data_IF_975509208516
#
_entry.id   IF_975509208516
#
_cell.length_a   1.000
_cell.length_b   1.000
_cell.length_c   1.000
_cell.angle_alpha   90.00
_cell.angle_beta   90.00
_cell.angle_gamma   90.00
#
_symmetry.space_group_name_H-M   'P 1'
#
loop_
_entity.id
_entity.type
_entity.pdbx_description
1 polymer ?
#
# COMPACT_ATOMS: atom_id res chain seq x y z
N UNK A 1 -7.97 8.31 -18.18
CA UNK A 1 -8.58 8.54 -16.64
C UNK A 1 -7.96 9.14 -15.15
N UNK A 2 -8.43 10.50 -14.63
CA UNK A 2 -8.30 10.97 -13.58
C UNK A 2 -8.61 10.00 -12.52
N UNK A 3 -7.60 9.70 -11.53
CA UNK A 3 -8.60 8.98 -9.91
C UNK A 3 -8.28 10.41 -9.00
N UNK A 4 -9.18 10.78 -8.37
CA UNK A 4 -9.62 11.75 -7.24
C UNK A 4 -8.68 11.12 -6.43
N UNK A 5 -8.03 12.20 -5.27
CA UNK A 5 -7.86 11.93 -4.50
C UNK A 5 -8.74 11.41 -2.95
N UNK A 6 -8.30 10.71 -2.27
CA UNK A 6 -9.07 10.45 -0.83
C UNK A 6 -8.71 11.20 0.21
N UNK A 7 -9.49 11.97 0.56
CA UNK A 7 -9.24 13.03 1.91
C UNK A 7 -9.07 12.16 3.05
N UNK A 8 -7.95 12.45 3.32
CA UNK A 8 -7.62 11.88 4.79
C UNK A 8 -8.82 12.12 6.03
N UNK A 9 -9.51 11.24 6.96
CA UNK A 9 -10.40 11.40 7.82
C UNK A 9 -9.92 12.09 8.86
N UNK A 10 -8.29 12.13 8.86
CA UNK A 10 -7.45 12.02 10.30
C UNK A 10 -6.88 13.57 10.54
N UNK A 11 -7.43 14.68 9.19
CA UNK A 11 -6.61 15.85 8.39
C UNK A 11 -6.84 16.73 9.32
N UNK A 12 -7.66 16.87 10.29
CA UNK A 12 -8.42 17.82 11.51
C UNK A 12 -7.77 17.22 12.86
N UNK A 13 -7.19 16.33 13.00
CA UNK A 13 -6.55 15.98 14.08
C UNK A 13 -5.49 17.10 14.91
N UNK A 14 -5.37 17.68 16.28
CA UNK A 14 -4.28 18.56 16.44
C UNK A 14 -2.38 17.91 16.14
N UNK A 15 -1.90 16.85 16.18
CA UNK A 15 -0.53 16.33 15.66
C UNK A 15 -0.70 15.66 14.57
N UNK A 16 -1.98 16.39 13.55
CA UNK A 16 -1.89 15.48 12.44
C UNK A 16 -0.35 16.23 11.02
N UNK A 17 0.26 15.11 10.72
CA UNK A 17 1.08 15.55 9.67
C UNK A 17 0.92 15.67 8.30
N UNK A 18 1.12 16.25 7.74
CA UNK A 18 0.53 16.88 6.21
C UNK A 18 1.27 16.09 5.76
N UNK A 19 2.40 15.29 5.75
CA UNK A 19 3.04 14.17 5.00
C UNK A 19 1.66 12.72 4.46
N UNK A 20 1.33 12.86 5.82
CA UNK A 20 0.20 11.53 5.59
C UNK A 20 -1.34 12.17 4.62
N UNK A 21 -1.48 13.42 4.36
CA UNK A 21 -2.32 13.86 3.50
C UNK A 21 -3.48 12.86 2.19
N UNK A 22 -2.32 12.25 1.92
CA UNK A 22 -2.63 11.94 0.37
C UNK A 22 -2.32 9.77 0.49
N UNK A 23 -2.18 9.65 2.11
CA UNK A 23 -1.46 8.04 2.20
C UNK A 23 -2.35 7.45 2.26
N UNK A 24 -3.59 7.47 2.21
CA UNK A 24 -4.75 6.85 2.18
C UNK A 24 -5.24 6.42 0.45
N UNK A 25 -4.59 7.21 -0.67
CA UNK A 25 -4.64 7.37 -1.85
C UNK A 25 -4.10 5.64 -2.16
N UNK A 26 -3.28 5.41 -1.32
CA UNK A 26 -2.65 3.45 -1.72
C UNK A 26 -3.98 2.41 -1.49
N UNK A 27 -4.99 2.87 -0.48
CA UNK A 27 -6.51 1.93 -0.47
C UNK A 27 -7.03 2.08 -1.85
N UNK A 28 -6.53 2.84 -2.98
CA UNK A 28 -7.04 2.47 -4.47
C UNK A 28 -6.78 1.06 -5.08
N UNK A 29 -5.74 1.19 -4.49
CA UNK A 29 -5.44 -0.68 -5.07
C UNK A 29 -6.38 -1.96 -4.84
N UNK A 30 -7.29 -1.60 -3.45
CA UNK A 30 -8.17 -2.61 -3.91
C UNK A 30 -10.00 -2.22 -4.04
N UNK A 31 -9.36 -1.47 -5.40
CA UNK A 31 -10.65 -1.13 -6.19
C UNK A 31 -9.92 -1.61 -7.42
N UNK A 32 -9.04 -2.44 -7.60
CA UNK A 32 -8.60 -3.54 -8.97
C UNK A 32 -9.20 -4.85 -9.10
N UNK A 33 -10.35 -4.45 -9.06
CA UNK A 33 -11.43 -6.04 -9.35
C UNK A 33 -11.01 -6.77 -10.34
N UNK A 34 -10.41 -6.14 -11.15
CA UNK A 34 -10.10 -6.56 -12.47
C UNK A 34 -8.98 -7.54 -12.87
N UNK A 35 -8.46 -7.98 -10.90
CA UNK A 35 -6.99 -8.51 -11.16
C UNK A 35 -7.37 -9.57 -10.28
N UNK A 36 -7.15 -10.94 -10.21
CA UNK A 36 -7.40 -11.74 -9.04
C UNK A 36 -6.21 -11.54 -7.80
N UNK A 37 -4.83 -10.77 -8.22
CA UNK A 37 -4.28 -10.68 -7.10
C UNK A 37 -3.73 -8.97 -7.44
N UNK A 38 -2.61 -8.88 -6.68
CA UNK A 38 -2.02 -7.31 -7.40
C UNK A 38 -0.50 -7.39 -5.94
N UNK A 39 0.70 -7.24 -6.76
CA UNK A 39 1.47 -6.93 -5.33
C UNK A 39 1.63 -5.18 -5.28
N UNK A 40 1.33 -4.55 -4.60
CA UNK A 40 1.36 -2.97 -4.20
C UNK A 40 3.13 -3.03 -3.74
N UNK A 41 4.16 -2.21 -4.84
CA UNK A 41 5.12 -1.57 -3.94
C UNK A 41 5.07 0.15 -4.02
N UNK A 42 5.67 0.13 -3.54
CA UNK A 42 6.31 2.10 -3.14
C UNK A 42 7.12 2.58 -4.12
N UNK A 43 6.81 3.68 -4.89
CA UNK A 43 7.56 4.38 -5.81
C UNK A 43 8.64 4.61 -5.59
N UNK A 44 9.53 4.51 -4.01
CA UNK A 44 10.55 4.35 -4.04
C UNK A 44 11.41 2.95 -3.58
N UNK A 45 10.90 2.26 -4.01
CA UNK A 45 11.15 0.82 -3.96
C UNK A 45 12.02 0.34 -5.19
N UNK A 46 12.92 -0.47 -5.31
CA UNK A 46 13.08 -1.20 -6.37
C UNK A 46 13.78 -2.52 -6.51
N UNK A 47 12.81 -3.49 -7.65
CA UNK A 47 13.29 -4.99 -7.44
C UNK A 47 14.48 -4.90 -7.78
N UNK A 48 15.52 -6.15 -7.60
CA UNK A 48 16.69 -6.10 -7.50
C UNK A 48 16.48 -7.56 -8.54
N UNK A 49 15.68 -8.01 -8.02
CA UNK A 49 15.38 -9.76 -9.15
C UNK A 49 14.17 -9.82 -9.45
N UNK A 50 13.84 -11.11 -10.16
CA UNK A 50 12.37 -11.36 -10.23
C UNK A 50 11.95 -11.32 -8.72
N UNK A 51 10.60 -11.66 -8.62
CA UNK A 51 9.41 -11.67 -7.80
C UNK A 51 8.40 -12.09 -7.80
N UNK A 52 7.83 -12.63 -9.19
CA UNK A 52 7.24 -13.14 -9.30
C UNK A 52 6.33 -14.37 -8.08
N UNK A 53 7.39 -14.97 -7.00
CA UNK A 53 6.92 -16.01 -5.78
C UNK A 53 6.06 -15.28 -4.86
N UNK A 54 5.78 -13.62 -5.25
CA UNK A 54 5.66 -12.78 -4.11
C UNK A 54 3.62 -13.21 -4.10
N UNK A 55 3.04 -13.47 -5.57
CA UNK A 55 1.73 -13.94 -6.36
C UNK A 55 1.27 -15.26 -5.28
N UNK A 56 2.43 -16.06 -4.53
CA UNK A 56 2.25 -17.40 -3.84
C UNK A 56 1.82 -17.03 -2.34
N UNK A 57 2.34 -15.98 -2.25
CA UNK A 57 1.95 -15.98 -1.04
C UNK A 57 0.25 -15.39 -0.26
N UNK A 58 -0.41 -15.59 1.00
CA UNK A 58 -1.66 -15.12 1.18
C UNK A 58 -2.31 -14.47 0.81
N UNK A 59 -3.59 -13.55 0.85
CA UNK A 59 -4.26 -12.57 0.52
C UNK A 59 -4.10 -11.33 1.55
N UNK A 60 -3.31 -11.00 2.45
CA UNK A 60 -2.85 -10.34 3.02
C UNK A 60 -1.33 -11.02 3.20
N UNK A 61 -0.72 -10.34 2.66
CA UNK A 61 1.06 -10.49 3.24
C UNK A 61 1.68 -9.16 3.49
N UNK A 62 2.64 -9.00 3.71
CA UNK A 62 3.45 -7.95 4.16
C UNK A 62 4.84 -8.11 4.70
N UNK A 63 5.80 -7.87 5.02
CA UNK A 63 7.17 -7.58 5.41
C UNK A 63 7.09 -7.20 7.17
N UNK A 64 6.92 -7.98 7.83
CA UNK A 64 7.45 -6.89 9.77
C UNK A 64 8.03 -6.11 9.40
N UNK A 65 8.57 -4.74 9.81
CA UNK A 65 9.28 -3.75 10.46
C UNK A 65 9.57 -4.49 12.13
N UNK A 66 8.78 -4.59 12.53
CA UNK A 66 9.03 -5.56 14.09
C UNK A 66 7.92 -6.72 14.17
N UNK A 67 7.76 -7.44 15.31
CA UNK A 67 6.96 -8.30 15.58
C UNK A 67 5.27 -8.04 15.51
N UNK A 68 4.83 -6.89 15.83
CA UNK A 68 3.56 -6.31 15.93
C UNK A 68 3.11 -5.19 14.84
N UNK A 69 4.01 -4.47 13.87
CA UNK A 69 3.76 -4.20 12.74
C UNK A 69 4.38 -4.15 11.47
N UNK A 70 3.90 -4.44 10.39
CA UNK A 70 4.55 -4.65 9.09
C UNK A 70 4.56 -3.58 7.65
N UNK A 71 5.39 -3.19 6.93
CA UNK A 71 6.09 -2.36 6.25
C UNK A 71 4.77 -2.47 5.19
N UNK A 72 4.06 -0.95 5.03
CA UNK A 72 3.31 -1.12 3.92
C UNK A 72 3.62 -0.55 2.99
N UNK A 73 4.85 -0.43 2.62
CA UNK A 73 5.59 -0.27 1.05
C UNK A 73 6.02 -1.51 -0.07
N UNK A 74 5.68 -2.38 0.83
CA UNK A 74 5.33 -3.92 -0.10
C UNK A 74 4.18 -4.70 0.23
N UNK A 75 3.66 -5.01 -0.10
CA UNK A 75 2.43 -5.75 0.26
C UNK A 75 1.43 -6.57 -0.74
N UNK A 76 1.03 -7.97 -0.62
CA UNK A 76 -0.01 -8.33 -2.04
C UNK A 76 -1.45 -8.45 -0.85
N UNK A 77 -2.18 -8.13 -2.03
CA UNK A 77 -3.65 -8.40 -2.14
C UNK A 77 -4.08 -9.62 -3.26
#
# INVERSE_FOLDING_TARGET
VRVENLENPYKKQTNFDNRFKLSLNKLYAWSLSNYDRVVMLDADNLFLKNTDELFQCGQFCAVFINPCIFHTGLFVL
#
